data_IF_952922537649
#
_entry.id   IF_952922537649
#
_cell.length_a   1.000
_cell.length_b   1.000
_cell.length_c   1.000
_cell.angle_alpha   90.00
_cell.angle_beta   90.00
_cell.angle_gamma   90.00
#
_symmetry.space_group_name_H-M   'P 1'
#
loop_
_entity.id
_entity.type
_entity.pdbx_description
1 polymer ?
#
# COMPACT_ATOMS: atom_id res chain seq x y z
N UNK A 1 -51.96 45.61 -36.87
CA UNK A 1 -51.62 44.18 -36.37
C UNK A 1 -50.36 44.72 -35.68
N UNK A 2 -50.19 43.87 -34.19
CA UNK A 2 -49.31 43.57 -33.40
C UNK A 2 -48.79 42.18 -32.98
N UNK A 3 -47.34 42.02 -33.46
CA UNK A 3 -47.70 40.30 -32.73
C UNK A 3 -47.20 40.04 -31.91
N UNK A 4 -47.73 39.18 -30.79
CA UNK A 4 -47.18 39.19 -29.56
C UNK A 4 -46.35 38.03 -29.70
N UNK A 5 -45.06 38.06 -29.04
CA UNK A 5 -44.10 36.65 -28.88
C UNK A 5 -44.13 36.56 -27.67
N UNK A 6 -44.80 35.20 -27.10
CA UNK A 6 -44.29 34.47 -25.80
C UNK A 6 -43.03 33.86 -25.99
N UNK A 7 -42.64 34.07 -25.01
CA UNK A 7 -41.33 33.62 -24.72
C UNK A 7 -41.50 32.98 -23.08
N UNK A 8 -41.14 31.55 -23.46
CA UNK A 8 -41.46 30.47 -22.00
C UNK A 8 -39.92 30.34 -21.89
N UNK A 9 -39.40 30.48 -20.19
CA UNK A 9 -38.30 30.24 -20.10
C UNK A 9 -38.41 28.80 -19.90
N UNK A 10 -37.52 27.91 -20.28
CA UNK A 10 -37.24 26.59 -19.90
C UNK A 10 -36.02 26.69 -18.55
N UNK A 11 -36.65 26.33 -17.47
CA UNK A 11 -35.88 26.22 -16.07
C UNK A 11 -35.24 24.92 -16.90
N UNK A 12 -33.79 25.41 -16.16
CA UNK A 12 -33.03 24.01 -16.42
C UNK A 12 -32.66 23.94 -15.00
N UNK A 13 -33.53 22.62 -14.51
CA UNK A 13 -33.23 22.14 -12.99
C UNK A 13 -31.85 21.44 -13.20
N UNK A 14 -30.74 22.04 -12.45
CA UNK A 14 -29.56 20.98 -12.44
C UNK A 14 -29.94 20.13 -11.32
N UNK A 15 -30.27 18.93 -11.08
CA UNK A 15 -30.35 17.94 -10.22
C UNK A 15 -28.49 18.03 -10.15
N UNK A 16 -28.66 18.54 -8.73
CA UNK A 16 -27.12 18.01 -8.22
C UNK A 16 -27.05 16.37 -7.35
N UNK A 17 -26.48 16.00 -8.18
CA UNK A 17 -26.42 14.42 -8.11
C UNK A 17 -25.91 14.11 -6.38
N UNK A 18 -26.63 13.88 -5.63
CA UNK A 18 -25.99 13.96 -4.06
C UNK A 18 -25.09 12.79 -4.20
N UNK A 19 -24.11 13.82 -3.65
CA UNK A 19 -22.86 13.42 -3.33
C UNK A 19 -22.90 12.45 -1.92
N UNK A 20 -23.07 11.36 -1.90
CA UNK A 20 -23.72 10.34 -0.46
C UNK A 20 -22.51 11.35 0.78
N UNK A 21 -23.25 11.71 1.66
CA UNK A 21 -23.00 12.33 2.64
C UNK A 21 -22.24 11.32 3.45
N UNK A 22 -20.84 11.55 3.56
CA UNK A 22 -20.07 11.05 4.07
C UNK A 22 -20.01 11.33 5.97
N UNK A 23 -20.40 9.52 6.16
CA UNK A 23 -20.83 10.08 7.98
C UNK A 23 -20.03 9.92 8.61
N UNK A 24 -20.08 11.28 9.24
CA UNK A 24 -19.21 12.31 10.27
C UNK A 24 -19.47 11.42 11.45
N UNK A 25 -18.24 11.06 12.59
CA UNK A 25 -18.47 10.46 13.70
C UNK A 25 -17.81 11.14 14.67
N UNK A 26 -16.50 12.04 14.89
CA UNK A 26 -15.90 13.34 15.62
C UNK A 26 -16.28 14.32 14.68
N UNK A 27 -15.72 15.87 15.38
CA UNK A 27 -15.50 16.63 14.92
C UNK A 27 -13.99 17.19 16.04
N UNK A 28 -13.22 17.94 15.24
CA UNK A 28 -11.67 18.31 16.10
C UNK A 28 -11.67 19.60 15.62
N UNK A 29 -12.05 20.55 16.28
CA UNK A 29 -11.96 22.03 16.11
C UNK A 29 -12.47 22.36 14.83
N UNK A 30 -13.51 22.02 14.41
CA UNK A 30 -14.33 21.87 13.14
C UNK A 30 -13.93 20.68 11.79
N UNK A 31 -12.54 20.05 12.22
CA UNK A 31 -12.51 19.29 11.38
C UNK A 31 -13.45 17.62 11.55
N UNK A 32 -14.11 17.44 10.36
CA UNK A 32 -14.50 16.34 10.76
C UNK A 32 -13.72 14.47 10.68
N UNK A 33 -14.08 14.07 11.25
CA UNK A 33 -13.38 12.56 11.52
C UNK A 33 -14.63 11.70 11.41
N UNK A 34 -14.38 10.63 10.44
CA UNK A 34 -15.84 10.43 9.31
C UNK A 34 -15.38 8.56 9.28
N UNK A 35 -16.80 8.06 8.92
CA UNK A 35 -17.10 6.61 8.93
C UNK A 35 -15.31 5.76 8.71
N UNK A 36 -15.19 6.81 7.09
CA UNK A 36 -13.96 6.41 6.17
C UNK A 36 -13.20 6.20 6.30
N UNK A 37 -12.43 7.54 7.47
CA UNK A 37 -11.16 7.80 8.09
C UNK A 37 -11.01 6.44 8.97
N UNK A 38 -12.21 5.81 9.81
CA UNK A 38 -12.27 4.79 10.54
C UNK A 38 -12.30 3.65 9.92
N UNK A 39 -12.74 3.62 8.87
CA UNK A 39 -12.56 1.89 7.99
C UNK A 39 -11.48 1.78 7.31
N UNK A 40 -10.54 3.06 7.11
CA UNK A 40 -8.96 2.96 6.49
C UNK A 40 -7.86 2.70 7.68
N UNK A 41 -8.46 3.41 8.62
CA UNK A 41 -7.48 2.93 10.01
C UNK A 41 -7.59 1.22 10.48
N UNK A 42 -8.74 0.91 10.41
CA UNK A 42 -9.22 -0.72 10.48
C UNK A 42 -8.85 -1.49 9.60
N UNK A 43 -8.51 -1.04 7.99
CA UNK A 43 -8.35 -1.64 7.07
C UNK A 43 -6.02 -1.91 6.83
N UNK A 44 -6.17 -0.71 7.62
CA UNK A 44 -4.27 -0.65 7.75
C UNK A 44 -4.00 -1.62 8.74
N UNK A 45 -4.38 -2.12 9.36
CA UNK A 45 -4.19 -3.08 10.68
C UNK A 45 -4.00 -4.46 10.40
N UNK A 46 -3.09 -4.80 11.09
CA UNK A 46 -2.35 -6.56 10.42
C UNK A 46 -4.09 -7.37 10.77
N UNK A 47 -3.94 -8.25 9.84
CA UNK A 47 -4.94 -9.23 9.59
C UNK A 47 -5.30 -10.09 10.97
N UNK A 48 -5.22 -9.78 11.79
CA UNK A 48 -5.57 -11.14 13.07
C UNK A 48 -6.96 -10.19 13.44
N UNK A 49 -6.29 -8.57 13.55
CA UNK A 49 -7.67 -7.49 13.81
C UNK A 49 -8.85 -7.53 12.61
N UNK A 50 -8.64 -8.12 11.95
CA UNK A 50 -9.90 -7.89 10.88
C UNK A 50 -11.43 -8.71 11.28
N UNK A 51 -11.18 -9.43 12.31
CA UNK A 51 -12.22 -10.09 12.96
C UNK A 51 -12.97 -9.24 13.85
N UNK A 52 -12.32 -8.17 14.13
CA UNK A 52 -13.07 -6.96 15.20
C UNK A 52 -13.49 -6.20 14.32
N UNK A 53 -13.68 -5.87 12.89
CA UNK A 53 -13.79 -4.78 12.33
C UNK A 53 -15.08 -4.36 12.75
N UNK A 54 -16.12 -4.99 13.27
CA UNK A 54 -17.62 -4.78 13.36
C UNK A 54 -18.17 -4.94 15.13
N UNK A 55 -16.89 -4.98 15.79
CA UNK A 55 -16.69 -4.58 17.27
C UNK A 55 -16.93 -3.49 17.75
N UNK A 56 -18.35 -2.76 18.29
CA UNK A 56 -18.41 -1.86 18.52
C UNK A 56 -17.54 -1.46 19.46
N UNK A 57 -17.23 -1.75 20.44
CA UNK A 57 -16.19 -1.13 21.31
C UNK A 57 -14.68 -1.20 20.58
N UNK A 58 -14.09 -2.35 20.08
CA UNK A 58 -13.11 -1.58 18.87
C UNK A 58 -13.11 -0.47 18.54
N UNK A 59 -14.00 -0.46 17.43
CA UNK A 59 -14.14 0.91 16.98
C UNK A 59 -14.18 2.48 17.69
N UNK A 60 -15.30 2.14 18.57
CA UNK A 60 -15.06 3.47 19.83
C UNK A 60 -13.69 3.48 19.81
N UNK A 61 -12.89 2.79 20.37
CA UNK A 61 -11.47 2.78 20.89
C UNK A 61 -10.44 3.10 19.36
N UNK A 62 -10.88 2.85 18.23
CA UNK A 62 -10.13 3.35 17.46
C UNK A 62 -10.48 5.27 16.98
N UNK A 63 -11.78 5.29 16.74
CA UNK A 63 -12.05 6.82 16.68
C UNK A 63 -12.14 7.31 17.75
N UNK A 64 -11.48 7.06 19.02
CA UNK A 64 -11.17 7.54 20.05
C UNK A 64 -9.69 7.95 19.62
N UNK A 65 -9.05 7.09 19.17
CA UNK A 65 -7.25 7.05 18.64
C UNK A 65 -7.34 8.23 17.29
N UNK A 66 -8.21 8.71 16.46
CA UNK A 66 -7.97 9.33 15.74
C UNK A 66 -8.27 10.57 15.91
N UNK A 67 -9.04 10.65 17.20
CA UNK A 67 -9.44 11.76 17.80
C UNK A 67 -8.22 12.55 18.47
N UNK A 68 -7.59 11.68 18.92
CA UNK A 68 -6.47 12.24 19.76
C UNK A 68 -5.17 12.33 18.62
N UNK A 69 -4.74 11.54 17.51
CA UNK A 69 -4.11 11.88 16.77
C UNK A 69 -4.14 13.53 16.01
N UNK A 70 -5.41 13.35 15.67
CA UNK A 70 -5.81 15.09 15.04
C UNK A 70 -5.55 15.92 15.98
N UNK A 71 -5.71 15.69 17.57
CA UNK A 71 -5.80 16.84 18.04
C UNK A 71 -4.31 17.12 18.51
N UNK A 72 -3.44 16.00 18.35
CA UNK A 72 -1.54 16.17 18.63
C UNK A 72 -1.71 17.04 17.23
N UNK A 73 -1.67 16.62 15.95
CA UNK A 73 -1.68 17.14 14.46
C UNK A 73 -1.81 18.63 14.69
N UNK A 74 -2.72 19.16 14.97
CA UNK A 74 -3.51 20.29 15.10
C UNK A 74 -1.97 21.13 16.16
N UNK A 75 -2.08 20.51 16.95
CA UNK A 75 -0.70 21.50 18.14
C UNK A 75 0.61 21.07 17.55
N UNK A 76 0.85 20.06 16.68
CA UNK A 76 2.02 20.31 16.31
C UNK A 76 2.07 21.50 14.65
N UNK A 77 0.98 21.65 14.54
CA UNK A 77 0.97 22.61 13.32
C UNK A 77 0.96 24.05 14.36
N UNK A 78 0.50 24.35 15.70
CA UNK A 78 0.41 25.37 16.38
C UNK A 78 2.00 25.46 16.56
N UNK A 79 2.45 24.87 17.17
CA UNK A 79 3.82 25.13 17.20
C UNK A 79 4.90 24.96 16.27
N UNK A 80 4.24 25.12 15.06
CA UNK A 80 5.09 25.23 14.20
C UNK A 80 6.36 24.23 13.32
N UNK A 81 6.12 22.68 13.91
CA UNK A 81 7.03 21.38 14.42
C UNK A 81 6.55 21.16 12.80
N UNK A 82 5.60 21.52 11.43
CA UNK A 82 5.80 20.89 10.42
C UNK A 82 6.32 22.23 9.70
N UNK A 83 7.01 23.20 10.25
CA UNK A 83 8.45 24.10 9.43
C UNK A 83 9.44 23.52 10.28
N UNK A 84 10.07 22.66 10.89
CA UNK A 84 11.46 22.03 11.39
C UNK A 84 12.18 21.80 9.70
N UNK A 85 13.14 22.43 9.71
CA UNK A 85 13.57 21.93 8.34
C UNK A 85 14.42 20.40 8.54
N UNK A 86 14.34 19.63 10.22
CA UNK A 86 14.53 18.17 9.73
C UNK A 86 13.28 17.07 9.09
N UNK A 87 11.65 18.49 10.11
CA UNK A 87 10.86 17.38 10.02
C UNK A 87 10.62 17.37 8.34
N UNK A 88 10.60 18.52 7.58
CA UNK A 88 9.94 18.74 6.11
C UNK A 88 10.97 17.65 5.17
N UNK A 89 12.38 17.89 5.60
CA UNK A 89 13.15 17.16 5.27
C UNK A 89 12.78 15.16 5.04
N UNK A 90 12.24 15.15 6.20
CA UNK A 90 11.57 13.55 6.52
C UNK A 90 10.46 13.47 6.02
N UNK A 91 9.53 14.30 5.48
CA UNK A 91 8.35 14.29 4.91
C UNK A 91 9.09 14.36 3.25
N UNK A 92 9.34 14.69 3.24
CA UNK A 92 10.19 15.24 1.50
C UNK A 92 10.78 13.37 1.24
N UNK A 93 11.68 13.04 2.28
CA UNK A 93 12.09 11.45 1.80
C UNK A 93 10.87 10.70 1.92
N UNK A 94 10.04 10.77 3.03
CA UNK A 94 9.13 9.55 2.90
C UNK A 94 7.83 9.78 1.77
N UNK A 95 7.55 10.87 1.03
CA UNK A 95 6.41 11.19 -0.07
C UNK A 95 7.47 11.13 -1.16
N UNK A 96 8.63 10.96 -1.65
CA UNK A 96 9.78 10.07 -2.49
C UNK A 96 9.36 8.65 -2.37
N UNK A 97 10.26 8.41 -0.83
CA UNK A 97 9.90 6.85 -1.39
C UNK A 97 7.91 6.26 -1.35
N UNK A 98 6.97 6.57 -0.95
CA UNK A 98 6.16 6.32 -1.27
C UNK A 98 5.61 6.21 -2.93
N UNK A 99 6.01 7.77 -3.69
CA UNK A 99 6.23 8.09 -5.24
C UNK A 99 6.72 6.64 -5.51
N UNK A 100 7.90 6.65 -5.20
CA UNK A 100 8.96 5.52 -5.90
C UNK A 100 7.94 3.86 -6.12
N UNK A 101 7.17 3.94 -4.75
CA UNK A 101 6.74 2.85 -4.48
C UNK A 101 5.48 2.36 -5.22
N UNK A 102 4.46 3.57 -5.45
CA UNK A 102 3.71 3.53 -6.19
C UNK A 102 3.77 3.45 -7.62
N UNK A 103 4.71 4.04 -7.92
CA UNK A 103 5.35 4.04 -9.38
C UNK A 103 5.92 1.87 -9.73
N UNK A 104 6.48 1.70 -8.51
CA UNK A 104 6.84 -0.01 -9.01
C UNK A 104 5.67 -0.69 -9.09
N UNK A 105 4.63 -0.63 -7.83
CA UNK A 105 3.60 -1.47 -8.30
C UNK A 105 2.51 -1.09 -9.40
N UNK A 106 2.49 0.01 -9.83
CA UNK A 106 2.03 0.55 -10.99
C UNK A 106 2.32 -0.37 -12.69
N UNK A 107 3.45 -0.22 -12.20
CA UNK A 107 4.32 -0.89 -13.69
C UNK A 107 5.18 -1.99 -13.46
N UNK A 108 5.11 -2.44 -12.38
CA UNK A 108 6.43 -4.08 -12.13
C UNK A 108 4.83 -4.94 -11.70
N UNK A 109 4.35 -5.71 -12.86
CA UNK A 109 3.49 -7.09 -12.53
C UNK A 109 4.27 -8.29 -12.55
N UNK A 110 4.34 -9.29 -11.50
CA UNK A 110 4.88 -10.28 -11.42
C UNK A 110 3.85 -11.11 -12.26
N UNK A 111 4.52 -11.65 -13.30
CA UNK A 111 3.21 -13.22 -13.24
C UNK A 111 3.82 -14.40 -12.71
N UNK A 112 2.58 -15.15 -12.03
CA UNK A 112 3.04 -16.31 -11.58
C UNK A 112 3.95 -17.13 -11.94
N UNK A 113 5.16 -17.42 -11.09
CA UNK A 113 6.12 -18.22 -11.08
C UNK A 113 5.78 -19.54 -10.89
N UNK A 114 6.07 -20.81 -11.23
CA UNK A 114 6.25 -22.09 -11.04
C UNK A 114 7.40 -22.93 -10.95
N UNK A 115 7.57 -23.81 -9.58
CA UNK A 115 8.52 -24.92 -9.33
C UNK A 115 8.47 -26.15 -9.74
N UNK A 116 8.79 -26.49 -10.78
CA UNK A 116 8.84 -27.90 -11.21
C UNK A 116 9.24 -28.76 -9.75
N UNK A 117 8.48 -30.18 -9.92
CA UNK A 117 9.18 -31.18 -9.22
C UNK A 117 10.60 -31.56 -9.41
N UNK A 118 10.69 -31.59 -10.73
CA UNK A 118 12.46 -31.91 -10.69
C UNK A 118 13.26 -30.77 -10.20
N UNK A 119 13.00 -29.75 -10.29
CA UNK A 119 13.54 -28.36 -9.96
C UNK A 119 13.69 -28.59 -8.63
N UNK A 120 12.68 -29.18 -7.72
CA UNK A 120 12.92 -28.98 -6.25
C UNK A 120 13.41 -30.34 -6.04
N UNK A 121 13.37 -31.81 -6.76
CA UNK A 121 14.29 -32.65 -6.22
C UNK A 121 15.93 -32.73 -6.52
N UNK A 122 16.08 -31.56 -7.54
CA UNK A 122 17.22 -31.48 -8.10
C UNK A 122 17.97 -30.47 -6.82
N UNK A 123 17.33 -29.88 -6.66
CA UNK A 123 17.72 -28.63 -5.03
C UNK A 123 17.88 -29.79 -4.09
N UNK A 124 16.76 -30.70 -3.71
CA UNK A 124 16.94 -31.75 -2.90
C UNK A 124 18.53 -32.13 -2.84
N UNK A 125 18.49 -32.63 -3.63
CA UNK A 125 20.13 -33.75 -3.94
C UNK A 125 21.30 -32.90 -3.42
N UNK A 126 21.14 -31.88 -4.66
CA UNK A 126 22.35 -30.74 -4.18
C UNK A 126 22.76 -29.94 -2.88
N UNK A 127 21.51 -29.75 -1.93
CA UNK A 127 21.57 -29.75 -0.94
C UNK A 127 21.24 -30.51 0.16
N UNK A 128 21.19 -31.59 -0.19
CA UNK A 128 21.02 -32.89 0.75
C UNK A 128 21.74 -33.03 2.39
N UNK A 129 23.11 -32.30 2.19
CA UNK A 129 23.76 -32.26 3.51
C UNK A 129 23.41 -31.20 4.77
N UNK A 130 22.63 -30.10 4.40
CA UNK A 130 21.69 -28.96 5.06
C UNK A 130 20.50 -29.60 5.89
N UNK A 131 19.89 -30.50 4.77
CA UNK A 131 18.14 -31.13 5.37
C UNK A 131 18.36 -31.97 6.78
N UNK A 132 18.69 -31.58 7.89
CA UNK A 132 19.07 -32.28 9.10
C UNK A 132 18.25 -31.95 9.99
N UNK A 133 17.61 -32.82 10.84
CA UNK A 133 16.81 -32.83 12.11
C UNK A 133 17.42 -32.52 13.09
N UNK A 134 16.84 -32.53 14.08
CA UNK A 134 17.24 -32.30 15.15
C UNK A 134 18.38 -32.82 15.87
N UNK A 135 18.92 -34.22 15.42
CA UNK A 135 19.10 -35.52 15.85
C UNK A 135 20.55 -35.79 15.02
N UNK A 136 20.23 -34.82 13.98
CA UNK A 136 21.52 -34.88 12.76
C UNK A 136 21.24 -35.77 11.53
N UNK A 137 19.94 -36.62 11.25
CA UNK A 137 19.95 -37.22 10.81
C UNK A 137 19.14 -36.89 9.14
N UNK A 138 19.14 -36.93 8.12
CA UNK A 138 19.00 -36.75 6.63
C UNK A 138 17.17 -36.67 6.53
N UNK A 139 16.45 -35.47 6.37
CA UNK A 139 14.91 -35.08 5.99
C UNK A 139 14.86 -35.82 5.01
N UNK A 140 14.00 -36.94 4.95
CA UNK A 140 13.55 -37.07 2.93
C UNK A 140 12.88 -36.36 2.53
N UNK A 141 12.93 -36.06 1.08
CA UNK A 141 12.19 -35.53 0.05
C UNK A 141 10.92 -34.90 0.35
N UNK A 142 10.16 -36.11 0.66
CA UNK A 142 8.88 -35.92 0.30
C UNK A 142 8.04 -35.31 1.91
N UNK A 143 8.77 -35.30 2.83
CA UNK A 143 9.02 -34.38 3.71
C UNK A 143 9.21 -32.88 3.74
N UNK A 144 10.30 -32.40 2.91
CA UNK A 144 10.81 -31.44 3.34
C UNK A 144 10.26 -30.29 1.46
N UNK A 145 9.84 -31.14 0.83
CA UNK A 145 9.19 -30.82 -0.24
C UNK A 145 8.85 -29.76 -0.56
N UNK A 146 7.93 -29.28 0.24
CA UNK A 146 6.92 -28.00 0.31
C UNK A 146 7.72 -27.03 0.43
N UNK A 147 8.36 -27.47 1.50
CA UNK A 147 9.27 -26.55 2.03
C UNK A 147 10.22 -25.45 0.76
N UNK A 148 11.00 -26.30 0.21
CA UNK A 148 11.77 -26.27 -0.90
C UNK A 148 11.07 -26.08 -2.03
N UNK A 149 9.89 -26.23 -2.48
CA UNK A 149 8.84 -25.70 -3.41
C UNK A 149 9.03 -24.01 -3.26
N UNK A 150 8.38 -23.68 -1.86
CA UNK A 150 8.14 -22.59 -1.82
C UNK A 150 9.02 -21.69 -1.57
N UNK A 151 10.00 -21.92 -1.20
CA UNK A 151 11.46 -21.33 -1.28
C UNK A 151 12.18 -21.29 -2.76
N UNK A 152 12.23 -21.91 -3.07
CA UNK A 152 12.34 -21.89 -4.55
C UNK A 152 11.33 -20.40 -5.59
N UNK A 153 10.40 -20.67 -4.99
CA UNK A 153 9.42 -20.45 -5.72
C UNK A 153 9.45 -18.49 -5.32
N UNK A 154 9.45 -18.32 -4.22
CA UNK A 154 9.98 -16.97 -3.73
C UNK A 154 10.93 -16.34 -4.15
N UNK A 155 12.21 -17.36 -4.45
CA UNK A 155 13.54 -16.97 -4.81
C UNK A 155 13.11 -16.37 -6.62
N UNK A 156 12.47 -17.33 -6.63
CA UNK A 156 12.08 -17.27 -8.62
C UNK A 156 11.32 -15.76 -9.04
N UNK A 157 10.60 -15.49 -7.80
CA UNK A 157 9.63 -14.58 -7.89
C UNK A 157 10.73 -13.41 -7.44
N UNK A 158 11.38 -13.13 -6.12
CA UNK A 158 12.39 -12.11 -6.05
C UNK A 158 13.23 -11.94 -7.55
N UNK A 159 13.99 -13.16 -8.15
CA UNK A 159 14.92 -12.79 -9.54
C UNK A 159 13.87 -11.88 -10.35
N UNK A 160 12.92 -12.60 -10.63
CA UNK A 160 12.02 -11.93 -11.86
C UNK A 160 11.57 -10.52 -11.34
N UNK A 161 11.26 -9.99 -10.26
CA UNK A 161 10.96 -8.77 -9.64
C UNK A 161 12.23 -8.22 -9.93
N UNK A 162 13.65 -8.57 -9.50
CA UNK A 162 14.91 -7.77 -10.24
C UNK A 162 15.14 -7.35 -11.43
N UNK A 163 14.48 -8.84 -11.86
CA UNK A 163 14.44 -8.21 -13.64
C UNK A 163 13.91 -7.05 -14.12
N UNK A 164 12.26 -7.44 -13.66
CA UNK A 164 11.41 -6.28 -14.12
C UNK A 164 11.32 -4.88 -13.89
N UNK A 165 12.18 -4.93 -12.40
CA UNK A 165 12.66 -3.58 -12.12
C UNK A 165 13.95 -3.08 -12.70
N UNK A 166 14.81 -4.05 -13.02
CA UNK A 166 16.10 -3.36 -13.77
C UNK A 166 15.45 -2.74 -15.19
N UNK A 167 14.97 -3.69 -15.89
CA UNK A 167 14.69 -3.54 -17.16
C UNK A 167 13.83 -2.31 -17.28
N UNK A 168 12.74 -1.83 -16.31
CA UNK A 168 12.11 -0.83 -16.06
C UNK A 168 12.97 0.48 -15.78
N UNK A 169 13.84 0.45 -14.93
CA UNK A 169 15.03 1.38 -14.72
C UNK A 169 15.44 1.67 -15.88
N UNK A 170 16.10 0.79 -16.56
CA UNK A 170 16.98 1.09 -17.60
C UNK A 170 16.05 1.55 -19.12
N UNK A 171 14.53 1.25 -19.00
CA UNK A 171 13.68 2.03 -19.78
C UNK A 171 13.83 3.71 -19.68
N UNK A 172 13.70 3.66 -18.08
CA UNK A 172 13.45 5.08 -17.83
C UNK A 172 14.98 6.20 -17.82
N UNK A 173 16.06 5.52 -17.68
CA UNK A 173 17.26 6.06 -17.84
C UNK A 173 17.60 6.20 -19.53
N UNK A 174 17.08 5.67 -20.26
CA UNK A 174 17.54 5.90 -21.82
C UNK A 174 16.45 6.92 -21.97
N UNK A 175 15.39 7.67 -21.61
CA UNK A 175 14.85 8.75 -21.58
C UNK A 175 15.18 9.74 -20.96
N UNK A 176 16.33 9.86 -19.81
CA UNK A 176 16.27 10.14 -19.09
C UNK A 176 18.38 10.95 -19.17
N UNK A 177 18.49 12.31 -18.72
CA UNK A 177 19.97 12.61 -18.96
C UNK A 177 20.24 12.28 -17.38
N UNK A 178 21.06 11.02 -17.49
CA UNK A 178 22.00 10.78 -16.48
C UNK A 178 23.38 11.72 -16.20
N UNK A 179 23.65 12.07 -15.41
CA UNK A 179 25.54 12.33 -14.87
C UNK A 179 25.66 12.39 -13.76
N UNK A 180 26.96 11.25 -14.06
CA UNK A 180 27.59 10.88 -12.52
C UNK A 180 28.56 12.02 -12.41
N UNK A 181 28.76 12.86 -11.55
CA UNK A 181 29.84 13.33 -10.76
C UNK A 181 30.76 13.06 -10.20
N UNK A 182 31.67 11.72 -10.32
CA UNK A 182 32.13 11.39 -8.95
C UNK A 182 33.86 11.78 -9.38
N UNK A 183 34.18 12.43 -8.49
CA UNK A 183 35.95 13.11 -8.46
C UNK A 183 36.55 11.79 -7.70
#
# INVERSE_FOLDING_TARGET
MKSLILSVPVVFSLSIGAVAAEKVLAKVNGKAITEKDLDQMINSLPPNYQTLKNNPQFRKQLLQNLIKEELLYQEAIKEGIDKDPQVQKEIELMKRRILVQALVRKHIKLSPVSVSDSEAKAFYEKNKATFKDANGKTISYDVIKPFIVKSLQQQKEKQEFSRALNNYVNSVERKSKVEILTK
#
